data_IF_301168807363
#
_entry.id   IF_301168807363
#
_cell.length_a   1.000
_cell.length_b   1.000
_cell.length_c   1.000
_cell.angle_alpha   90.00
_cell.angle_beta   90.00
_cell.angle_gamma   90.00
#
_symmetry.space_group_name_H-M   'P 1'
#
loop_
_entity.id
_entity.type
_entity.pdbx_description
1 polymer ?
#
# COMPACT_ATOMS: atom_id res chain seq x y z
N UNK A 1 18.79 -17.18 9.52
CA UNK A 1 18.00 -18.56 8.32
C UNK A 1 18.51 -19.80 8.85
N UNK A 2 20.29 -20.21 8.58
CA UNK A 2 20.49 -21.55 8.56
C UNK A 2 20.29 -22.35 10.16
N UNK A 3 20.23 -21.90 11.02
CA UNK A 3 19.67 -21.75 12.39
C UNK A 3 18.42 -22.37 12.65
N UNK A 4 17.60 -21.62 12.22
CA UNK A 4 15.96 -21.74 11.81
C UNK A 4 15.61 -23.13 11.04
N UNK A 5 16.35 -22.88 9.67
CA UNK A 5 16.05 -24.50 8.90
C UNK A 5 16.32 -25.67 9.68
N UNK A 6 17.53 -25.55 10.26
CA UNK A 6 18.44 -26.55 11.10
C UNK A 6 17.60 -27.16 12.06
N UNK A 7 16.64 -26.48 12.89
CA UNK A 7 15.99 -26.50 13.89
C UNK A 7 14.39 -26.68 13.35
N UNK A 8 14.25 -26.91 12.28
CA UNK A 8 12.43 -27.43 11.65
C UNK A 8 12.22 -25.89 11.83
N UNK A 9 12.49 -24.67 11.95
CA UNK A 9 11.65 -23.75 12.87
C UNK A 9 11.16 -22.81 11.98
N UNK A 10 11.95 -22.99 10.02
CA UNK A 10 11.44 -21.92 9.50
C UNK A 10 10.28 -22.99 7.96
N UNK A 11 9.45 -22.53 8.17
CA UNK A 11 8.17 -22.97 7.68
C UNK A 11 7.30 -22.36 6.07
N UNK A 12 7.96 -21.16 6.21
CA UNK A 12 7.23 -20.78 5.02
C UNK A 12 8.49 -19.53 4.38
N UNK A 13 8.88 -18.95 3.38
CA UNK A 13 8.87 -17.77 2.84
C UNK A 13 7.72 -16.79 2.09
N UNK A 14 7.31 -15.88 2.35
CA UNK A 14 6.57 -15.17 2.28
C UNK A 14 7.36 -13.83 1.39
N UNK A 15 7.18 -13.79 0.06
CA UNK A 15 8.07 -12.88 -1.12
C UNK A 15 6.55 -11.95 -0.98
N UNK A 16 6.77 -10.33 -0.51
CA UNK A 16 5.65 -9.59 -0.51
C UNK A 16 6.18 -8.62 -2.25
N UNK A 17 5.38 -7.93 -2.62
CA UNK A 17 5.86 -7.02 -3.91
C UNK A 17 7.07 -7.77 -4.92
N UNK A 18 6.56 -9.28 -4.89
CA UNK A 18 7.60 -10.03 -5.86
C UNK A 18 7.15 -9.57 -7.31
N UNK A 19 6.81 -8.51 -7.86
CA UNK A 19 6.59 -7.40 -9.14
C UNK A 19 8.07 -7.26 -9.23
N UNK A 20 8.01 -6.99 -8.34
CA UNK A 20 9.89 -5.99 -8.31
C UNK A 20 11.06 -6.97 -8.60
N UNK A 21 10.96 -8.14 -8.96
CA UNK A 21 12.03 -9.05 -9.78
C UNK A 21 11.86 -9.24 -11.23
N UNK A 22 10.74 -8.55 -11.26
CA UNK A 22 10.52 -8.33 -13.16
C UNK A 22 11.22 -6.71 -13.53
N UNK A 23 12.02 -6.89 -14.55
CA UNK A 23 12.81 -6.04 -15.15
C UNK A 23 12.09 -5.03 -16.27
N UNK A 24 10.59 -5.88 -16.23
CA UNK A 24 9.30 -5.08 -17.38
C UNK A 24 8.28 -4.44 -16.27
N UNK A 25 8.69 -4.92 -14.90
CA UNK A 25 7.83 -4.29 -14.27
C UNK A 25 8.23 -2.67 -13.63
N UNK A 26 7.03 -1.99 -12.97
CA UNK A 26 7.36 -0.39 -12.85
C UNK A 26 8.23 -0.05 -11.61
N UNK A 27 8.37 -0.94 -10.96
CA UNK A 27 9.22 -1.03 -9.76
C UNK A 27 10.32 -2.17 -9.59
N UNK A 28 10.87 -2.32 -10.62
CA UNK A 28 12.11 -3.18 -10.30
C UNK A 28 13.09 -3.06 -9.64
N UNK A 29 13.72 -4.12 -8.88
CA UNK A 29 14.48 -3.91 -7.66
C UNK A 29 15.60 -5.41 -7.70
N UNK A 30 16.58 -4.70 -8.53
CA UNK A 30 17.94 -5.63 -8.32
C UNK A 30 18.33 -6.77 -6.99
N UNK A 31 17.99 -6.02 -5.93
CA UNK A 31 17.81 -6.99 -4.81
C UNK A 31 16.83 -8.32 -4.88
N UNK A 32 15.84 -8.32 -5.21
CA UNK A 32 14.62 -9.19 -5.70
C UNK A 32 15.52 -10.50 -6.43
N UNK A 33 16.28 -9.92 -7.39
CA UNK A 33 16.88 -11.46 -7.93
C UNK A 33 17.60 -12.48 -7.03
N UNK A 34 18.42 -11.91 -6.18
CA UNK A 34 18.66 -12.20 -4.78
C UNK A 34 17.86 -13.31 -3.86
N UNK A 35 16.51 -13.20 -4.14
CA UNK A 35 15.18 -14.00 -3.91
C UNK A 35 15.41 -15.47 -4.11
N UNK A 36 15.93 -16.10 -5.67
CA UNK A 36 15.74 -16.86 -6.14
C UNK A 36 17.02 -18.15 -5.61
N UNK A 37 18.17 -17.43 -4.80
CA UNK A 37 18.96 -17.88 -3.66
C UNK A 37 18.27 -18.80 -2.75
N UNK A 38 17.50 -18.83 -2.24
CA UNK A 38 16.15 -18.90 -1.38
C UNK A 38 15.91 -20.54 -1.73
N UNK A 39 15.81 -20.96 -2.73
CA UNK A 39 15.10 -22.06 -3.40
C UNK A 39 16.37 -23.15 -3.46
N UNK A 40 17.46 -22.59 -3.85
CA UNK A 40 18.32 -23.30 -3.64
C UNK A 40 18.97 -23.82 -2.14
N UNK A 41 19.12 -22.41 -1.48
CA UNK A 41 19.35 -22.86 -0.21
C UNK A 41 18.71 -23.65 1.05
N UNK A 42 17.23 -23.10 0.50
CA UNK A 42 16.28 -23.79 1.25
C UNK A 42 15.57 -25.28 0.87
N UNK A 43 15.65 -25.84 0.04
CA UNK A 43 14.19 -26.28 -1.05
C UNK A 43 13.31 -27.29 -0.21
N UNK A 44 13.26 -27.00 1.03
CA UNK A 44 12.82 -27.75 1.67
C UNK A 44 11.33 -26.86 2.12
N UNK A 45 11.66 -25.76 1.63
CA UNK A 45 11.01 -24.69 2.53
C UNK A 45 10.04 -23.99 1.71
N UNK A 46 8.62 -24.50 2.13
CA UNK A 46 7.66 -23.84 0.87
C UNK A 46 7.69 -21.73 0.83
N UNK A 47 7.52 -21.88 -0.24
CA UNK A 47 7.47 -20.08 -0.86
C UNK A 47 6.11 -19.65 -1.27
N UNK A 48 5.41 -18.66 -0.90
CA UNK A 48 4.79 -17.87 -1.66
C UNK A 48 5.19 -16.92 -2.32
N UNK A 49 5.22 -16.24 -3.28
CA UNK A 49 4.95 -14.80 -3.87
C UNK A 49 3.52 -14.18 -4.48
N UNK A 50 3.80 -13.42 -3.52
CA UNK A 50 2.35 -12.22 -3.26
C UNK A 50 2.88 -10.79 -4.54
N UNK A 51 1.91 -10.29 -4.69
CA UNK A 51 1.77 -8.89 -5.83
C UNK A 51 -0.08 -8.32 -5.57
N UNK A 52 0.26 -7.05 -5.67
CA UNK A 52 -0.77 -6.59 -6.31
C UNK A 52 -1.45 -6.25 -7.44
N UNK A 53 0.05 -6.14 -8.42
CA UNK A 53 0.25 -5.39 -9.50
C UNK A 53 1.13 -5.83 -10.29
N UNK A 54 0.24 -7.02 -11.09
CA UNK A 54 1.22 -7.76 -12.01
C UNK A 54 0.66 -8.00 -13.40
N UNK A 55 1.29 -7.73 -14.43
CA UNK A 55 0.38 -7.97 -15.80
C UNK A 55 0.80 -9.71 -16.41
N UNK A 56 0.48 -10.18 -17.22
CA UNK A 56 0.76 -11.45 -17.66
C UNK A 56 2.03 -11.72 -17.70
N UNK A 57 3.45 -10.52 -18.63
CA UNK A 57 4.25 -10.87 -19.09
C UNK A 57 5.21 -10.94 -17.76
N UNK A 58 5.09 -9.78 -16.78
CA UNK A 58 5.24 -9.50 -15.15
C UNK A 58 5.37 -11.11 -14.53
N UNK A 59 3.92 -11.59 -14.73
CA UNK A 59 4.10 -12.65 -13.90
C UNK A 59 4.73 -14.35 -14.29
N UNK A 60 4.65 -14.31 -15.32
CA UNK A 60 5.65 -15.73 -16.60
C UNK A 60 6.84 -15.01 -15.97
N UNK A 61 7.56 -13.64 -15.68
CA UNK A 61 9.07 -13.55 -15.34
C UNK A 61 9.02 -13.82 -13.86
N UNK A 62 7.90 -13.38 -12.67
CA UNK A 62 8.41 -13.77 -11.52
C UNK A 62 8.01 -15.48 -11.12
N UNK A 63 7.40 -16.50 -11.98
CA UNK A 63 7.67 -17.62 -12.21
C UNK A 63 8.89 -18.44 -12.64
N UNK A 64 9.48 -17.84 -12.89
CA UNK A 64 10.88 -18.41 -13.59
C UNK A 64 11.79 -17.63 -12.95
N UNK A 65 11.81 -16.50 -12.52
CA UNK A 65 12.98 -15.79 -11.40
C UNK A 65 12.84 -16.67 -10.19
N UNK A 66 11.87 -16.26 -9.71
CA UNK A 66 11.70 -16.84 -8.23
C UNK A 66 11.45 -18.23 -7.89
N UNK A 67 11.96 -18.95 -9.06
CA UNK A 67 11.89 -20.96 -9.04
C UNK A 67 10.26 -21.35 -8.97
N UNK A 68 9.45 -20.51 -9.28
CA UNK A 68 8.03 -21.03 -9.14
C UNK A 68 6.98 -21.33 -10.22
N UNK A 69 8.27 -21.70 -11.22
CA UNK A 69 7.30 -22.46 -12.28
C UNK A 69 6.20 -23.79 -12.29
N UNK A 70 6.67 -24.47 -11.34
CA UNK A 70 4.99 -25.33 -11.10
C UNK A 70 4.43 -24.35 -9.29
N UNK A 71 4.57 -23.95 -9.57
CA UNK A 71 3.55 -23.12 -8.27
C UNK A 71 2.32 -22.96 -8.60
N UNK A 72 1.48 -23.12 -8.29
CA UNK A 72 -0.31 -23.37 -8.21
C UNK A 72 -0.37 -21.16 -8.36
N UNK A 73 -0.97 -21.06 -9.25
CA UNK A 73 -1.15 -19.26 -9.33
C UNK A 73 -2.52 -19.07 -8.98
N UNK A 74 -2.85 -18.04 -8.56
CA UNK A 74 -4.28 -17.94 -7.92
C UNK A 74 -4.15 -16.74 -8.45
N UNK A 75 -4.91 -15.74 -9.45
CA UNK A 75 -5.89 -15.04 -9.68
C UNK A 75 -7.47 -14.33 -9.52
N UNK A 76 -7.12 -12.73 -8.86
CA UNK A 76 -8.68 -12.21 -8.64
C UNK A 76 -8.21 -11.05 -9.66
N UNK A 77 -9.70 -10.91 -9.63
CA UNK A 77 -10.02 -9.45 -10.58
C UNK A 77 -9.51 -8.48 -9.91
N UNK A 78 -8.93 -7.03 -10.51
CA UNK A 78 -9.02 -5.88 -10.27
C UNK A 78 -10.43 -5.38 -9.96
N UNK A 79 -11.08 -5.62 -10.29
CA UNK A 79 -12.65 -5.04 -10.23
C UNK A 79 -12.94 -5.32 -9.54
N UNK A 80 -13.43 -3.83 -8.35
CA UNK A 80 -13.71 -3.94 -6.82
C UNK A 80 -15.44 -3.06 -7.10
N UNK A 81 -16.54 -3.92 -7.65
CA UNK A 81 -17.88 -3.52 -7.42
C UNK A 81 -18.36 -2.55 -6.36
N UNK A 82 -17.64 -2.35 -5.32
CA UNK A 82 -17.91 -1.91 -4.00
C UNK A 82 -17.34 -0.32 -4.27
N UNK A 83 -16.40 -0.27 -4.99
CA UNK A 83 -15.39 1.28 -5.19
C UNK A 83 -15.66 2.05 -6.22
N UNK A 84 -16.42 3.04 -6.23
CA UNK A 84 -17.08 4.03 -7.23
C UNK A 84 -15.73 4.67 -7.46
N UNK A 85 -14.69 4.36 -8.73
CA UNK A 85 -14.04 5.82 -9.55
C UNK A 85 -15.16 6.74 -9.80
N UNK A 86 -14.32 8.25 -9.37
CA UNK A 86 -14.91 9.24 -10.37
C UNK A 86 -13.76 10.43 -10.33
N UNK A 87 -13.73 10.80 -11.95
CA UNK A 87 -12.34 11.60 -12.13
C UNK A 87 -13.45 12.84 -12.60
N UNK A 88 -12.63 14.04 -12.00
CA UNK A 88 -13.29 15.65 -12.60
C UNK A 88 -12.16 16.03 -12.85
N UNK A 89 -12.25 17.35 -13.82
CA UNK A 89 -11.33 18.12 -14.23
C UNK A 89 -10.90 19.54 -13.35
N UNK A 90 -9.72 19.11 -12.95
CA UNK A 90 -9.09 20.41 -12.04
C UNK A 90 -9.77 21.36 -12.14
N UNK A 91 -10.28 22.32 -11.51
CA UNK A 91 -10.69 23.44 -11.60
C UNK A 91 -10.15 24.14 -10.27
N UNK A 92 -11.29 24.61 -9.39
CA UNK A 92 -11.21 24.77 -7.93
C UNK A 92 -10.86 23.38 -6.99
N UNK A 93 -9.43 23.11 -7.02
CA UNK A 93 -9.41 22.15 -5.96
C UNK A 93 -9.84 21.90 -4.56
N UNK A 94 -9.75 23.03 -4.17
CA UNK A 94 -10.26 23.30 -2.51
C UNK A 94 -11.86 23.22 -2.34
N UNK A 95 -12.73 24.18 -3.60
CA UNK A 95 -13.65 24.05 -3.77
C UNK A 95 -14.24 22.46 -4.21
N UNK A 96 -13.63 21.89 -4.73
CA UNK A 96 -14.24 20.62 -5.42
C UNK A 96 -13.85 19.40 -4.21
N UNK A 97 -13.19 19.85 -2.74
CA UNK A 97 -13.30 18.61 -2.04
C UNK A 97 -13.95 19.37 -1.04
N UNK A 98 -14.14 20.70 -0.80
CA UNK A 98 -15.20 20.59 0.11
C UNK A 98 -16.64 20.03 -0.14
N UNK A 99 -17.23 20.27 -1.47
CA UNK A 99 -17.84 19.95 -1.88
C UNK A 99 -18.34 17.92 -1.86
N UNK A 100 -17.00 17.44 -2.01
CA UNK A 100 -16.64 15.89 -2.33
C UNK A 100 -17.04 16.02 -0.71
N UNK A 101 -16.37 16.36 0.39
CA UNK A 101 -16.57 15.76 1.45
C UNK A 101 -17.89 16.21 2.50
N UNK A 102 -18.32 17.24 1.55
CA UNK A 102 -19.71 18.26 2.24
C UNK A 102 -21.06 16.68 2.89
N UNK A 103 -21.19 15.82 1.76
CA UNK A 103 -22.25 14.33 1.64
C UNK A 103 -21.23 13.45 2.35
N UNK A 104 -20.19 13.65 2.66
CA UNK A 104 -19.48 12.62 3.65
C UNK A 104 -19.41 12.80 5.22
N UNK A 105 -19.55 14.26 6.07
CA UNK A 105 -19.41 14.44 7.25
C UNK A 105 -19.59 13.15 8.07
N UNK A 106 -18.46 12.95 8.90
CA UNK A 106 -18.19 11.71 9.85
C UNK A 106 -18.07 10.85 9.40
N UNK A 107 -17.58 10.80 8.47
CA UNK A 107 -16.63 9.31 7.45
C UNK A 107 -15.46 9.47 7.40
N UNK A 108 -14.57 8.58 7.41
CA UNK A 108 -13.24 8.42 7.37
C UNK A 108 -12.55 8.51 6.17
N UNK A 109 -11.94 9.00 5.61
CA UNK A 109 -11.46 9.68 4.22
C UNK A 109 -9.86 9.82 4.06
N UNK A 110 -9.27 9.51 2.96
CA UNK A 110 -7.84 9.65 2.79
C UNK A 110 -7.10 10.97 1.56
N UNK A 111 -7.07 12.14 1.61
CA UNK A 111 -6.38 12.56 1.05
C UNK A 111 -5.56 12.89 0.51
N UNK A 112 -5.09 12.10 -0.79
CA UNK A 112 -3.42 11.92 -1.53
C UNK A 112 -3.28 13.40 -1.82
N UNK A 113 -2.24 13.97 -1.31
CA UNK A 113 -1.26 15.09 -2.05
C UNK A 113 0.17 14.79 -2.68
N UNK A 114 0.56 15.45 -3.88
CA UNK A 114 1.84 15.26 -4.26
C UNK A 114 3.01 15.79 -3.26
N UNK A 115 3.19 16.11 -2.48
CA UNK A 115 4.05 16.69 -1.73
C UNK A 115 4.15 16.71 -0.42
N UNK A 116 5.28 16.29 0.73
CA UNK A 116 4.75 16.87 1.93
C UNK A 116 4.36 18.09 2.51
N UNK A 117 4.53 19.37 1.97
CA UNK A 117 4.00 20.84 2.23
C UNK A 117 2.17 20.75 1.63
N UNK A 118 1.85 20.25 1.03
CA UNK A 118 0.47 19.93 0.29
C UNK A 118 -0.15 19.29 1.34
N UNK A 119 0.61 17.90 1.69
CA UNK A 119 0.00 17.23 2.80
C UNK A 119 -0.21 18.55 4.33
N UNK A 120 0.85 19.05 4.98
CA UNK A 120 0.49 19.47 5.94
C UNK A 120 -0.44 21.07 5.54
N UNK A 121 -0.42 21.44 4.43
CA UNK A 121 -1.52 22.72 4.26
C UNK A 121 -2.80 22.24 4.24
N UNK A 122 -3.27 20.92 3.29
CA UNK A 122 -4.39 20.88 2.93
C UNK A 122 -4.78 19.91 4.51
N UNK A 123 -4.20 19.40 5.35
CA UNK A 123 -4.91 18.95 6.75
C UNK A 123 -5.43 20.30 7.83
N UNK A 124 -4.36 21.04 7.61
CA UNK A 124 -4.75 22.52 8.62
C UNK A 124 -5.42 23.09 7.65
N UNK A 125 -5.56 23.36 6.52
CA UNK A 125 -7.06 23.93 5.58
C UNK A 125 -8.51 23.07 5.73
N UNK A 126 -8.38 21.62 6.15
CA UNK A 126 -9.62 21.21 6.82
C UNK A 126 -9.86 21.40 8.15
N UNK A 127 -9.24 21.57 8.71
CA UNK A 127 -9.56 21.65 10.08
C UNK A 127 -9.87 22.78 10.60
N UNK A 128 -9.82 23.90 9.69
CA UNK A 128 -9.94 25.44 9.42
C UNK A 128 -11.50 25.40 9.27
N UNK A 129 -11.71 24.03 8.41
CA UNK A 129 -12.98 23.85 7.45
C UNK A 129 -14.02 23.25 8.41
N UNK A 130 -13.55 22.80 9.38
CA UNK A 130 -14.30 22.09 10.77
C UNK A 130 -14.31 21.05 10.41
N UNK A 131 -13.50 20.32 9.39
CA UNK A 131 -13.23 18.91 9.18
C UNK A 131 -12.07 17.95 10.16
N UNK A 132 -12.53 17.25 11.13
CA UNK A 132 -11.22 16.51 11.74
C UNK A 132 -10.12 16.26 10.42
N UNK A 133 -8.84 16.41 10.77
CA UNK A 133 -7.89 15.76 9.54
C UNK A 133 -6.51 16.32 10.12
N UNK A 134 -5.93 15.09 9.90
CA UNK A 134 -4.24 14.60 10.53
C UNK A 134 -3.51 14.74 9.01
N UNK A 135 -2.06 15.05 9.28
CA UNK A 135 -1.30 15.09 7.77
C UNK A 135 -0.91 13.54 8.16
N UNK A 136 -0.08 13.12 7.32
CA UNK A 136 0.89 11.92 7.44
C UNK A 136 1.85 11.90 6.36
N UNK A 137 3.35 11.71 6.32
CA UNK A 137 4.06 11.64 5.30
C UNK A 137 5.78 11.51 6.29
N UNK A 138 6.41 10.70 5.67
CA UNK A 138 7.90 10.47 5.85
C UNK A 138 8.81 11.33 6.43
N UNK A 139 8.11 13.15 6.21
CA UNK A 139 9.17 13.78 6.64
C UNK A 139 8.58 13.85 8.37
N UNK A 140 7.78 13.80 9.07
CA UNK A 140 7.10 13.98 9.84
C UNK A 140 7.75 13.16 11.04
N UNK A 141 8.03 13.99 12.51
CA UNK A 141 8.73 13.03 13.27
C UNK A 141 7.83 11.60 13.87
N UNK A 142 8.73 10.58 13.93
CA UNK A 142 8.16 9.23 13.97
C UNK A 142 7.17 8.83 15.02
N UNK A 143 7.22 9.57 16.78
CA UNK A 143 6.66 9.58 17.44
C UNK A 143 5.02 10.34 16.49
N UNK A 144 5.11 11.76 16.29
CA UNK A 144 3.87 12.51 15.63
C UNK A 144 3.28 11.48 14.68
N UNK A 145 3.95 10.73 13.53
CA UNK A 145 3.50 10.14 12.52
C UNK A 145 2.22 8.70 12.80
N UNK A 146 3.15 8.43 14.16
CA UNK A 146 2.57 7.07 14.54
C UNK A 146 1.70 7.29 15.59
N UNK A 147 1.62 7.93 15.93
CA UNK A 147 0.02 8.90 16.49
C UNK A 147 -1.16 9.00 16.11
N UNK A 148 -0.86 9.84 14.47
CA UNK A 148 -1.53 10.47 13.76
C UNK A 148 -2.21 8.83 13.22
N UNK A 149 -1.58 8.10 12.85
CA UNK A 149 -1.56 6.19 12.15
C UNK A 149 -2.75 6.05 13.31
N UNK A 150 -2.47 6.15 14.71
CA UNK A 150 -3.17 5.40 15.54
C UNK A 150 -4.50 6.08 15.94
N UNK A 151 -4.51 7.35 15.39
CA UNK A 151 -6.02 8.80 15.56
C UNK A 151 -6.66 7.86 14.52
N UNK A 152 -6.34 7.93 13.30
CA UNK A 152 -6.90 7.31 12.28
C UNK A 152 -7.42 6.18 12.43
N UNK A 153 -6.67 5.14 12.90
CA UNK A 153 -7.23 3.46 12.70
C UNK A 153 -8.50 3.32 13.76
N UNK A 154 -8.51 4.45 14.90
CA UNK A 154 -9.27 4.22 16.28
C UNK A 154 -10.55 5.48 15.99
N UNK A 155 -10.33 6.36 15.44
CA UNK A 155 -11.23 7.69 15.59
C UNK A 155 -12.31 7.60 14.27
N UNK A 156 -13.44 7.90 14.61
CA UNK A 156 -14.50 7.93 13.28
C UNK A 156 -14.51 9.25 13.16
N UNK A 157 -14.72 9.55 11.65
CA UNK A 157 -14.77 10.55 10.91
C UNK A 157 -13.38 11.19 10.39
N UNK A 158 -12.30 11.19 10.76
CA UNK A 158 -11.25 11.46 10.53
C UNK A 158 -10.97 11.46 9.14
N UNK A 159 -10.30 12.17 8.37
CA UNK A 159 -9.84 12.96 7.40
C UNK A 159 -8.15 12.46 7.07
N UNK A 160 -7.48 11.73 6.57
CA UNK A 160 -5.86 11.77 6.82
C UNK A 160 -5.49 12.24 5.47
N UNK A 161 -4.64 13.47 5.39
CA UNK A 161 -4.25 13.77 4.32
C UNK A 161 -2.79 13.15 3.75
N UNK A 162 -2.42 12.45 2.92
CA UNK A 162 -1.16 11.98 3.35
C UNK A 162 -0.60 11.91 1.47
N UNK A 163 0.89 11.67 1.39
CA UNK A 163 1.61 10.98 0.37
C UNK A 163 0.80 9.89 0.24
N UNK A 164 1.26 8.96 -1.05
CA UNK A 164 1.05 8.20 -1.98
C UNK A 164 1.94 6.59 -0.99
N UNK A 165 2.90 6.79 0.05
CA UNK A 165 3.19 5.95 0.99
C UNK A 165 2.13 5.26 1.80
N UNK A 166 1.14 6.91 2.44
CA UNK A 166 -0.15 6.22 3.26
C UNK A 166 -0.87 5.19 2.60
N UNK A 167 -1.20 3.88 3.46
CA UNK A 167 -1.98 2.85 3.07
C UNK A 167 -1.40 1.82 2.88
N UNK A 168 -0.77 1.28 2.43
CA UNK A 168 0.27 -0.10 2.66
C UNK A 168 0.35 -0.45 3.86
N UNK A 169 -0.82 -1.41 4.06
CA UNK A 169 -0.95 -2.37 5.79
C UNK A 169 -1.45 -1.63 6.38
N UNK A 170 -2.70 -0.31 5.80
CA UNK A 170 -3.28 -0.02 6.56
C UNK A 170 -4.86 -0.43 6.42
N UNK A 171 -5.56 -1.73 7.73
CA UNK A 171 -6.58 -2.34 7.35
C UNK A 171 -7.63 -1.03 8.39
N UNK A 172 -8.48 -0.51 7.39
CA UNK A 172 -9.76 0.64 8.27
C UNK A 172 -11.13 0.48 7.29
N UNK A 173 -11.58 -0.31 7.95
CA UNK A 173 -13.18 -0.98 7.25
C UNK A 173 -13.65 0.23 7.08
N UNK A 174 -14.29 1.23 7.28
CA UNK A 174 -14.93 2.50 7.73
C UNK A 174 -14.53 4.17 7.02
N UNK A 175 -13.02 3.60 5.58
CA UNK A 175 -12.58 4.30 4.81
C UNK A 175 -14.13 4.24 3.75
N UNK A 176 -14.44 5.71 3.33
CA UNK A 176 -15.65 5.70 2.12
C UNK A 176 -14.37 7.01 1.45
#
# INVERSE_FOLDING_TARGET
LDALSEAGKLALFAIDEAHCVSQWGHDFRPEYLQLSALHERYPAVPRIALTATADQATRNEMLVRLGLAEARVFLSSFDRPNIRYTVVEKDNARQQLLGFLAGRKGQAGIVYCLSRRKVEETAAWLSEQGYPALPYHAGLPAPERAANQRRFLREEGLVMCATIAFGMGIDKPDVR
#
